data_IF_364197749621
#
_entry.id   IF_364197749621
#
_cell.length_a   1.000
_cell.length_b   1.000
_cell.length_c   1.000
_cell.angle_alpha   90.00
_cell.angle_beta   90.00
_cell.angle_gamma   90.00
#
_symmetry.space_group_name_H-M   'P 1'
#
loop_
_entity.id
_entity.type
_entity.pdbx_description
1 polymer ?
#
# COMPACT_ATOMS: atom_id res chain seq x y z
N UNK A 1 -17.37 -7.99 6.56
CA UNK A 1 -18.32 -6.92 6.75
C UNK A 1 -19.32 -7.14 6.65
N UNK A 2 -20.67 -8.53 6.26
CA UNK A 2 -21.89 -8.85 6.36
C UNK A 2 -22.04 -9.25 8.02
N UNK A 3 -20.52 -10.45 8.65
CA UNK A 3 -20.69 -10.88 9.97
C UNK A 3 -20.73 -9.64 11.19
N UNK A 4 -19.80 -8.40 10.53
CA UNK A 4 -20.28 -7.28 11.19
C UNK A 4 -21.92 -6.62 11.59
N UNK A 5 -22.51 -6.19 10.60
CA UNK A 5 -23.90 -5.96 10.10
C UNK A 5 -24.67 -7.12 11.07
N UNK A 6 -24.61 -8.14 10.64
CA UNK A 6 -25.49 -9.44 11.41
C UNK A 6 -25.20 -9.18 12.59
N UNK A 7 -24.15 -8.94 13.33
CA UNK A 7 -23.57 -9.05 15.29
C UNK A 7 -24.35 -7.74 15.56
N UNK A 8 -24.51 -6.51 14.29
CA UNK A 8 -25.29 -5.31 14.82
C UNK A 8 -26.37 -5.64 15.20
N UNK A 9 -27.27 -6.20 14.56
CA UNK A 9 -28.60 -6.62 14.78
C UNK A 9 -28.46 -7.50 15.89
N UNK A 10 -27.79 -7.91 16.50
CA UNK A 10 -28.18 -8.93 17.41
C UNK A 10 -28.43 -10.30 16.85
N UNK A 11 -28.28 -10.93 15.89
CA UNK A 11 -29.60 -11.88 14.90
C UNK A 11 -28.24 -13.04 15.20
N UNK A 12 -28.61 -14.53 15.16
CA UNK A 12 -27.49 -15.59 14.83
C UNK A 12 -27.52 -15.04 12.74
N UNK A 13 -26.58 -15.87 12.01
CA UNK A 13 -26.84 -16.28 10.70
C UNK A 13 -27.86 -16.89 10.64
N UNK A 14 -28.24 -17.75 10.94
CA UNK A 14 -29.72 -18.66 10.90
C UNK A 14 -30.79 -17.87 10.27
N UNK A 15 -30.82 -16.79 11.87
CA UNK A 15 -32.57 -16.06 11.97
C UNK A 15 -32.03 -14.88 10.95
N UNK A 16 -30.72 -14.25 10.30
CA UNK A 16 -30.45 -13.82 9.34
C UNK A 16 -31.08 -14.22 7.97
N UNK A 17 -30.58 -15.26 7.72
CA UNK A 17 -30.88 -16.06 6.50
C UNK A 17 -32.65 -16.51 6.92
N UNK A 18 -33.06 -16.58 7.54
CA UNK A 18 -34.70 -16.87 7.14
C UNK A 18 -35.48 -15.23 7.40
N UNK A 19 -34.91 -14.30 7.75
CA UNK A 19 -35.22 -13.10 7.77
C UNK A 19 -35.22 -12.40 6.44
N UNK A 20 -33.81 -12.56 5.72
CA UNK A 20 -33.73 -12.40 4.01
C UNK A 20 -34.20 -13.06 3.09
N UNK A 21 -34.88 -13.94 3.56
CA UNK A 21 -35.17 -14.98 2.78
C UNK A 21 -33.93 -15.15 1.67
N UNK A 22 -32.53 -15.68 2.36
CA UNK A 22 -31.69 -16.58 1.36
C UNK A 22 -31.09 -17.60 2.16
N UNK A 23 -30.52 -18.90 1.17
CA UNK A 23 -30.63 -19.96 1.47
C UNK A 23 -29.42 -20.09 3.10
N UNK A 24 -29.43 -20.71 3.88
CA UNK A 24 -28.46 -20.72 5.01
C UNK A 24 -27.22 -21.04 4.45
N UNK A 25 -27.07 -21.65 3.82
CA UNK A 25 -25.77 -21.89 3.43
C UNK A 25 -24.65 -21.24 2.99
N UNK A 26 -25.84 -20.26 1.64
CA UNK A 26 -25.25 -19.58 0.77
C UNK A 26 -24.80 -18.40 1.99
N UNK A 27 -25.49 -17.33 3.00
CA UNK A 27 -25.65 -16.75 3.46
C UNK A 27 -24.13 -16.98 4.86
N UNK A 28 -24.10 -18.49 4.97
CA UNK A 28 -23.36 -19.05 5.93
C UNK A 28 -21.63 -18.69 5.10
N UNK A 29 -21.78 -19.23 3.95
CA UNK A 29 -20.39 -19.00 2.66
C UNK A 29 -20.14 -17.91 3.10
N UNK A 30 -21.03 -16.83 2.36
CA UNK A 30 -20.69 -14.81 2.49
C UNK A 30 -20.35 -14.67 3.68
N UNK A 31 -20.75 -15.16 4.98
CA UNK A 31 -20.21 -14.85 6.05
C UNK A 31 -19.31 -14.81 6.68
N UNK A 32 -18.56 -16.35 6.22
CA UNK A 32 -17.46 -16.99 6.37
C UNK A 32 -15.83 -16.62 5.37
N UNK A 33 -16.67 -15.91 4.66
CA UNK A 33 -15.78 -16.00 3.43
C UNK A 33 -15.43 -17.05 2.33
N UNK A 34 -16.17 -17.78 3.05
CA UNK A 34 -15.69 -18.88 1.44
C UNK A 34 -16.65 -18.49 -0.13
N UNK A 35 -17.41 -18.00 -0.22
CA UNK A 35 -17.98 -17.64 -1.71
C UNK A 35 -17.98 -15.99 -1.10
N UNK A 36 -18.22 -15.31 -2.21
CA UNK A 36 -18.44 -13.93 -3.01
C UNK A 36 -19.24 -13.36 -3.11
N UNK A 37 -19.87 -12.11 -2.78
CA UNK A 37 -20.81 -11.25 -3.68
C UNK A 37 -20.96 -11.85 -4.81
N UNK A 38 -19.77 -11.39 -5.60
CA UNK A 38 -19.75 -11.31 -7.18
C UNK A 38 -19.83 -12.97 -7.72
N UNK A 39 -19.54 -13.63 -6.98
CA UNK A 39 -20.37 -15.22 -7.30
C UNK A 39 -21.72 -15.89 -7.23
N UNK A 40 -22.53 -14.72 -6.99
CA UNK A 40 -24.08 -14.74 -5.95
C UNK A 40 -24.85 -13.57 -7.43
N UNK A 41 -26.20 -14.48 -7.74
CA UNK A 41 -27.03 -13.54 -8.18
C UNK A 41 -27.51 -12.61 -7.88
N UNK A 42 -28.14 -11.45 -8.74
CA UNK A 42 -28.58 -10.22 -8.67
C UNK A 42 -29.39 -10.34 -6.97
N UNK A 43 -30.49 -11.40 -7.68
CA UNK A 43 -31.46 -11.62 -6.36
C UNK A 43 -31.30 -11.80 -5.12
N UNK A 44 -30.18 -12.69 -4.81
CA UNK A 44 -29.53 -12.70 -3.33
C UNK A 44 -28.85 -11.49 -2.97
N UNK A 45 -27.96 -10.66 -3.87
CA UNK A 45 -27.29 -9.52 -3.34
C UNK A 45 -28.84 -8.30 -2.89
N UNK A 46 -29.72 -8.49 -3.97
CA UNK A 46 -30.85 -7.69 -3.25
C UNK A 46 -31.17 -7.58 -1.96
N UNK A 47 -32.00 -8.71 -1.75
CA UNK A 47 -32.06 -9.43 -0.58
C UNK A 47 -31.55 -9.27 0.13
N UNK A 48 -29.67 -9.50 0.54
CA UNK A 48 -29.00 -9.05 1.53
C UNK A 48 -28.91 -7.49 1.59
N UNK A 49 -29.19 -6.81 0.64
CA UNK A 49 -29.41 -4.99 0.49
C UNK A 49 -29.94 -4.74 1.48
N UNK A 50 -31.43 -4.67 0.77
CA UNK A 50 -32.26 -4.80 1.96
C UNK A 50 -32.45 -4.60 3.01
N UNK A 51 -32.45 -6.36 3.79
CA UNK A 51 -32.15 -6.73 4.96
C UNK A 51 -31.18 -6.11 5.71
N UNK A 52 -29.67 -5.83 5.41
CA UNK A 52 -28.92 -5.35 6.00
C UNK A 52 -29.17 -3.65 6.03
N UNK A 53 -29.59 -3.10 5.36
CA UNK A 53 -30.31 -1.77 5.28
C UNK A 53 -28.93 -0.74 4.53
N UNK A 54 -28.41 -1.73 4.04
CA UNK A 54 -27.32 -0.70 2.96
C UNK A 54 -27.49 -1.54 1.27
N UNK A 55 -26.73 -0.31 0.73
CA UNK A 55 -26.93 0.05 -1.07
C UNK A 55 -26.44 -1.58 -1.18
N UNK A 56 -27.15 -1.92 -2.64
CA UNK A 56 -25.90 -3.13 -3.25
C UNK A 56 -24.70 -2.61 -3.95
N UNK A 57 -24.66 -1.16 -4.19
CA UNK A 57 -23.24 -0.36 -4.40
C UNK A 57 -22.53 -0.63 -3.33
N UNK A 58 -22.69 -0.13 -2.11
CA UNK A 58 -21.95 -0.12 -0.85
C UNK A 58 -21.66 -1.78 -0.56
N UNK A 59 -22.50 -2.92 -0.96
CA UNK A 59 -22.26 -4.35 -0.77
C UNK A 59 -20.82 -4.35 -1.88
N UNK A 60 -21.41 -4.13 -3.16
CA UNK A 60 -19.98 -4.67 -4.01
C UNK A 60 -18.97 -3.46 -3.86
N UNK A 61 -19.07 -2.32 -3.96
CA UNK A 61 -17.62 -1.24 -3.16
C UNK A 61 -16.55 -2.24 -2.17
N UNK A 62 -17.46 -2.47 -0.83
CA UNK A 62 -16.58 -3.16 -0.19
C UNK A 62 -16.30 -4.93 -0.55
N UNK A 63 -16.66 -5.59 -1.25
CA UNK A 63 -16.26 -6.55 -1.75
C UNK A 63 -15.12 -6.64 -2.59
N UNK A 64 -15.05 -5.42 -3.91
CA UNK A 64 -13.86 -5.33 -4.66
C UNK A 64 -12.74 -4.64 -3.79
N UNK A 65 -12.91 -3.67 -2.47
CA UNK A 65 -11.62 -3.40 -2.33
C UNK A 65 -11.20 -4.50 -0.63
N UNK A 66 -12.04 -5.70 -1.06
CA UNK A 66 -11.32 -7.19 -0.29
C UNK A 66 -10.65 -7.74 -1.38
N UNK A 67 -11.02 -7.87 -2.43
CA UNK A 67 -10.43 -8.50 -3.18
C UNK A 67 -9.58 -7.83 -4.17
N UNK A 68 -9.25 -6.56 -4.14
CA UNK A 68 -8.11 -5.58 -5.08
C UNK A 68 -6.73 -6.08 -3.98
N UNK A 69 -5.86 -7.08 -4.73
CA UNK A 69 -4.88 -7.24 -4.54
C UNK A 69 -4.16 -6.28 -4.66
N UNK A 70 -2.93 -5.31 -3.84
CA UNK A 70 -2.01 -4.72 -4.18
C UNK A 70 -1.43 -4.77 -5.77
N UNK A 71 -1.41 -3.38 -6.09
CA UNK A 71 -0.91 -3.19 -7.55
C UNK A 71 0.48 -3.58 -7.76
N UNK A 72 0.72 -4.53 -8.58
CA UNK A 72 2.33 -5.28 -9.18
C UNK A 72 2.86 -4.61 -10.39
N UNK A 73 1.92 -3.93 -10.73
CA UNK A 73 2.75 -3.43 -12.45
C UNK A 73 2.20 -1.86 -12.12
N UNK A 74 2.97 -1.00 -13.38
CA UNK A 74 2.10 0.00 -13.13
C UNK A 74 0.96 0.25 -14.20
N UNK A 75 0.59 -0.48 -14.64
CA UNK A 75 -0.81 -0.77 -15.44
C UNK A 75 -1.65 -0.82 -14.32
N UNK A 76 -1.78 -1.80 -13.09
CA UNK A 76 -2.74 -1.56 -12.28
C UNK A 76 -2.15 -0.41 -11.58
N UNK A 77 -1.17 -0.15 -11.50
CA UNK A 77 -1.27 1.63 -10.74
C UNK A 77 -2.39 3.00 -11.27
N UNK A 78 -2.13 2.88 -12.52
CA UNK A 78 -3.10 3.65 -13.64
C UNK A 78 -4.26 3.68 -13.55
N UNK A 79 -5.07 2.27 -13.65
CA UNK A 79 -5.83 1.64 -13.10
C UNK A 79 -6.49 1.98 -11.66
N UNK A 80 -5.47 2.40 -10.79
CA UNK A 80 -6.08 2.72 -9.55
C UNK A 80 -7.06 1.28 -8.78
N UNK A 81 -6.43 0.25 -9.19
CA UNK A 81 -6.90 -1.37 -9.13
C UNK A 81 -6.40 -1.65 -7.51
N UNK A 82 -5.62 -0.56 -6.87
CA UNK A 82 -4.93 -1.22 -5.83
C UNK A 82 -5.30 -0.18 -4.49
N UNK A 83 -5.34 -0.77 -3.29
CA UNK A 83 -5.47 0.00 -2.28
C UNK A 83 -4.50 0.64 -0.86
N UNK A 84 -3.50 1.57 -1.91
CA UNK A 84 -2.61 2.26 -1.64
C UNK A 84 -3.08 3.53 -0.87
N UNK A 85 -2.59 4.58 0.10
CA UNK A 85 -2.91 5.44 -0.02
C UNK A 85 -2.78 6.17 -0.74
N UNK A 86 -3.29 6.97 -1.08
CA UNK A 86 -3.25 8.31 -1.86
C UNK A 86 -2.53 9.19 -1.45
N UNK A 87 -1.10 9.51 -2.24
CA UNK A 87 0.00 10.34 -2.18
C UNK A 87 -0.57 11.48 -1.89
N UNK A 88 -0.08 12.18 -1.02
CA UNK A 88 -0.62 14.02 -0.53
C UNK A 88 -0.36 14.80 -1.81
N UNK A 89 -0.69 15.67 -2.32
CA UNK A 89 -0.07 16.41 -3.78
C UNK A 89 0.59 17.54 -2.68
N UNK A 90 0.88 17.84 -1.52
CA UNK A 90 1.75 18.46 -0.56
C UNK A 90 3.24 17.69 -1.07
N UNK A 91 2.98 16.43 -1.34
CA UNK A 91 4.74 16.09 -1.48
C UNK A 91 5.46 16.56 -2.37
N UNK A 92 7.11 17.27 -2.14
CA UNK A 92 7.83 17.50 -2.81
C UNK A 92 8.29 16.84 -3.75
N UNK A 93 7.95 15.53 -3.44
CA UNK A 93 8.42 14.67 -4.94
C UNK A 93 8.36 13.98 -5.62
N UNK A 94 8.53 13.78 -6.93
CA UNK A 94 7.81 13.02 -7.81
C UNK A 94 7.01 11.02 -7.79
N UNK A 95 5.83 11.64 -6.67
CA UNK A 95 5.24 10.14 -6.65
C UNK A 95 4.82 9.05 -7.55
N UNK A 96 5.02 9.37 -8.87
CA UNK A 96 4.23 8.79 -9.88
C UNK A 96 5.46 8.01 -10.24
N UNK A 97 6.31 8.36 -9.93
CA UNK A 97 7.76 7.19 -10.68
C UNK A 97 7.98 6.38 -9.44
N UNK A 98 6.79 6.14 -8.24
CA UNK A 98 7.51 5.71 -7.39
C UNK A 98 6.55 4.34 -7.68
N UNK A 99 7.28 3.23 -7.76
CA UNK A 99 5.96 1.93 -7.54
C UNK A 99 5.17 2.13 -6.50
N UNK A 100 3.49 1.19 -6.94
CA UNK A 100 2.90 1.35 -5.98
C UNK A 100 2.67 0.46 -4.31
N UNK A 101 3.10 -0.34 -4.49
CA UNK A 101 3.72 -1.03 -3.24
C UNK A 101 4.50 -0.49 -2.22
N UNK A 102 5.20 0.28 -3.07
CA UNK A 102 6.65 0.91 -1.91
C UNK A 102 6.06 2.45 -1.32
N UNK A 103 5.12 3.27 -2.18
CA UNK A 103 4.74 4.24 -2.02
C UNK A 103 4.31 4.38 -0.18
N UNK A 104 4.23 4.03 0.44
CA UNK A 104 3.39 4.03 1.70
C UNK A 104 4.86 3.75 2.34
N UNK A 105 5.96 3.17 2.15
CA UNK A 105 7.27 3.54 3.08
C UNK A 105 8.32 4.14 2.41
N UNK A 106 7.92 4.97 1.14
CA UNK A 106 8.79 6.24 1.47
C UNK A 106 8.49 6.80 1.86
N UNK A 107 6.31 7.14 1.76
CA UNK A 107 5.98 8.52 2.19
C UNK A 107 6.68 7.95 3.85
N UNK A 108 6.90 6.80 4.18
CA UNK A 108 7.07 7.33 6.07
C UNK A 108 8.61 7.69 6.38
N UNK A 109 9.53 7.38 5.32
CA UNK A 109 10.65 7.81 4.96
C UNK A 109 10.82 9.47 4.91
N UNK A 110 10.10 9.55 3.70
CA UNK A 110 10.56 11.10 3.34
C UNK A 110 9.55 11.75 4.51
N UNK A 111 8.45 11.92 5.49
CA UNK A 111 7.89 12.42 6.67
C UNK A 111 9.04 12.46 7.90
N UNK A 112 10.01 11.05 8.25
CA UNK A 112 10.51 10.87 9.25
C UNK A 112 11.60 12.19 8.86
N UNK A 113 12.29 12.00 7.64
CA UNK A 113 13.74 12.05 7.13
C UNK A 113 13.78 13.64 6.46
N UNK A 114 12.57 14.22 5.94
CA UNK A 114 12.16 16.03 5.91
C UNK A 114 12.78 17.10 6.72
N UNK A 115 12.33 16.76 7.92
CA UNK A 115 13.63 17.85 8.93
C UNK A 115 14.14 17.77 9.29
N UNK A 116 15.16 16.38 9.04
CA UNK A 116 16.07 15.91 9.54
C UNK A 116 17.49 17.15 9.49
N UNK A 117 17.99 17.66 9.95
CA UNK A 117 18.97 18.73 9.13
C UNK A 117 20.46 17.93 9.07
N UNK A 118 20.64 17.23 9.06
CA UNK A 118 21.72 15.79 9.02
C UNK A 118 21.59 15.53 7.48
N UNK A 119 20.82 15.40 7.22
CA UNK A 119 20.40 14.95 5.57
C UNK A 119 19.97 16.17 4.76
N UNK A 120 21.15 16.03 3.49
CA UNK A 120 21.32 16.69 2.29
C UNK A 120 20.26 16.00 1.59
N UNK A 121 20.51 14.93 1.61
CA UNK A 121 19.66 14.55 -0.05
C UNK A 121 19.55 13.10 0.09
N UNK A 122 18.31 12.31 -0.21
CA UNK A 122 17.70 11.04 0.16
C UNK A 122 17.17 10.79 -1.46
N UNK A 123 17.82 9.59 -2.06
CA UNK A 123 17.27 9.66 -3.84
C UNK A 123 16.52 8.05 -3.25
N UNK A 124 15.44 7.65 -4.08
CA UNK A 124 14.79 6.51 -3.99
C UNK A 124 15.29 6.00 -5.73
N UNK A 125 15.67 4.65 -5.98
CA UNK A 125 16.03 3.87 -7.20
C UNK A 125 16.21 3.03 -7.19
N UNK A 126 16.43 2.00 -7.77
CA UNK A 126 16.20 0.92 -8.53
C UNK A 126 14.98 0.55 -8.64
N UNK A 127 14.69 -0.99 -8.14
CA UNK A 127 13.61 -1.86 -8.60
C UNK A 127 12.53 -0.64 -8.16
N UNK A 128 12.31 -0.08 -7.06
CA UNK A 128 11.91 0.49 -6.44
C UNK A 128 10.77 2.22 -7.15
N UNK A 129 11.38 2.42 -8.86
CA UNK A 129 10.81 3.23 -9.12
C UNK A 129 10.68 2.87 -10.97
N UNK A 130 10.61 1.49 -10.93
CA UNK A 130 10.18 0.85 -12.29
C UNK A 130 9.31 -0.54 -11.77
N UNK A 131 8.93 -1.11 -13.77
CA UNK A 131 7.57 -2.33 -13.29
C UNK A 131 7.97 -3.61 -12.65
N UNK A 132 9.72 -3.75 -12.29
CA UNK A 132 9.91 -4.80 -12.02
C UNK A 132 10.20 -5.17 -10.58
N UNK A 133 9.43 -4.20 -9.95
CA UNK A 133 9.28 -3.73 -8.37
C UNK A 133 8.41 -4.87 -7.85
N UNK A 134 8.46 -5.40 -7.09
CA UNK A 134 7.69 -6.90 -6.59
C UNK A 134 7.62 -6.48 -5.06
N UNK A 135 6.27 -7.64 -4.11
CA UNK A 135 6.43 -7.07 -2.75
C UNK A 135 8.08 -7.75 -1.48
N UNK A 136 8.47 -8.39 -2.47
CA UNK A 136 10.45 -8.88 -2.30
C UNK A 136 11.04 -7.71 -2.19
N UNK A 137 11.09 -7.45 -3.27
CA UNK A 137 12.22 -6.30 -3.29
C UNK A 137 11.99 -5.21 -2.23
N UNK A 138 13.44 -4.92 -1.97
CA UNK A 138 14.14 -4.02 -1.28
C UNK A 138 14.08 -2.24 -1.71
N UNK A 139 14.16 -1.33 -0.61
CA UNK A 139 13.86 0.27 -1.37
C UNK A 139 15.59 0.23 -1.57
N UNK A 140 16.26 0.58 -2.65
CA UNK A 140 17.37 1.27 -3.23
C UNK A 140 17.33 2.50 -2.24
N UNK A 141 17.95 3.38 -1.60
CA UNK A 141 18.21 4.64 -1.00
C UNK A 141 19.32 5.07 -1.31
N UNK A 142 19.54 6.08 -2.09
CA UNK A 142 20.84 7.14 -1.91
C UNK A 142 21.04 8.42 -1.02
N UNK A 143 21.96 7.89 -0.15
CA UNK A 143 21.48 9.50 0.88
C UNK A 143 22.68 10.38 1.13
N UNK A 144 23.04 11.41 1.16
CA UNK A 144 24.00 12.32 1.60
C UNK A 144 23.36 12.82 3.00
N UNK A 145 24.60 13.08 3.38
CA UNK A 145 24.63 13.72 5.17
C UNK A 145 25.56 15.36 4.43
N UNK A 146 25.40 16.23 5.65
CA UNK A 146 25.97 17.87 5.47
C UNK A 146 27.37 17.14 5.65
N UNK A 147 27.70 16.72 7.20
CA UNK A 147 28.87 16.25 7.37
C UNK A 147 29.04 14.39 7.43
N UNK A 148 29.90 14.12 7.09
CA UNK A 148 30.84 12.74 6.49
C UNK A 148 31.10 12.21 7.84
N UNK A 149 29.84 11.96 9.15
CA UNK A 149 30.00 11.34 10.57
C UNK A 149 29.69 10.13 10.53
N UNK A 150 30.84 9.04 10.96
CA UNK A 150 29.90 7.44 11.33
C UNK A 150 28.94 7.53 12.13
N UNK A 151 28.60 8.55 13.00
CA UNK A 151 27.52 8.17 14.14
C UNK A 151 26.66 8.68 13.36
N UNK A 152 26.20 9.68 12.86
CA UNK A 152 25.61 9.91 11.36
C UNK A 152 24.93 9.02 10.75
N UNK A 153 25.94 8.04 10.07
CA UNK A 153 25.44 7.15 9.23
C UNK A 153 24.87 5.97 10.00
N UNK A 154 25.43 6.19 10.51
CA UNK A 154 25.02 4.79 11.79
C UNK A 154 22.92 5.16 12.37
N UNK A 155 23.06 6.55 13.00
CA UNK A 155 21.34 6.68 13.34
C UNK A 155 20.92 6.76 12.42
N UNK A 156 21.01 7.90 10.99
CA UNK A 156 20.24 7.95 10.05
C UNK A 156 19.64 6.33 9.31
N UNK A 157 20.81 5.29 9.38
CA UNK A 157 20.25 4.27 8.78
C UNK A 157 19.60 3.30 9.41
N UNK A 158 19.71 3.45 11.25
CA UNK A 158 18.88 2.55 11.92
C UNK A 158 17.37 3.48 11.85
N UNK A 159 17.39 4.66 11.73
CA UNK A 159 16.25 5.49 11.63
C UNK A 159 15.60 4.97 9.84
N UNK A 160 16.18 4.94 8.85
CA UNK A 160 15.29 4.79 8.19
C UNK A 160 14.94 3.02 7.70
N UNK A 161 15.74 2.14 8.59
CA UNK A 161 15.86 0.63 8.71
C UNK A 161 14.51 0.54 9.07
N UNK A 162 14.49 1.01 10.31
CA UNK A 162 13.50 0.87 11.35
C UNK A 162 12.17 1.36 10.87
N UNK A 163 12.48 2.08 10.13
CA UNK A 163 10.97 2.78 9.01
C UNK A 163 10.28 1.57 7.89
N UNK A 164 11.25 0.78 7.37
CA UNK A 164 10.87 0.22 6.31
C UNK A 164 10.92 -1.55 6.25
N UNK A 165 10.98 -1.90 8.06
CA UNK A 165 10.89 -3.42 8.38
C UNK A 165 12.27 -3.33 7.91
N UNK A 166 13.26 -3.11 8.06
CA UNK A 166 14.77 -3.55 7.60
C UNK A 166 14.84 -3.94 6.12
N UNK A 167 13.88 -3.55 5.15
CA UNK A 167 13.74 -3.88 4.21
C UNK A 167 14.39 -2.67 3.59
N UNK A 168 15.90 -2.07 3.12
CA UNK A 168 16.12 -1.46 2.50
C UNK A 168 17.72 -1.30 2.44
N UNK A 169 17.97 -1.11 1.27
CA UNK A 169 19.30 -1.00 1.04
C UNK A 169 20.19 0.77 0.89
N UNK A 170 21.06 0.76 1.61
CA UNK A 170 21.19 2.23 1.89
C UNK A 170 22.75 2.48 1.36
N UNK A 171 22.79 3.27 0.31
CA UNK A 171 24.23 3.83 -0.84
C UNK A 171 24.32 4.74 0.01
N UNK A 172 25.63 5.60 0.53
CA UNK A 172 25.85 6.81 0.58
C UNK A 172 26.59 7.37 -0.04
N UNK A 173 26.18 8.35 -0.94
CA UNK A 173 26.58 9.25 -2.31
C UNK A 173 28.18 9.66 -2.01
N UNK A 174 28.49 9.91 -0.56
CA UNK A 174 29.85 10.61 -0.76
C UNK A 174 30.68 9.32 -0.83
N UNK A 175 30.10 8.21 -0.96
CA UNK A 175 31.51 6.74 -0.91
C UNK A 175 31.92 6.52 -2.54
N UNK A 176 30.73 7.46 -3.51
CA UNK A 176 30.38 6.72 -4.90
C UNK A 176 31.89 7.64 -5.51
N UNK A 177 32.55 6.88 -7.03
CA UNK A 177 32.71 7.51 -7.93
C UNK A 177 31.62 8.16 -8.95
N UNK A 178 31.72 9.65 -8.65
CA UNK A 178 30.81 10.53 -9.69
C UNK A 178 30.96 10.28 -11.36
N UNK A 179 32.08 9.80 -11.23
CA UNK A 179 32.05 9.61 -12.44
C UNK A 179 31.29 8.27 -13.27
N UNK A 180 31.15 7.30 -12.28
CA UNK A 180 30.52 5.84 -12.92
C UNK A 180 28.98 5.93 -13.67
N UNK A 181 28.80 4.75 -14.41
CA UNK A 181 27.25 4.66 -14.63
C UNK A 181 26.64 5.07 -13.76
N UNK A 182 27.01 3.88 -12.68
CA UNK A 182 25.88 3.46 -11.27
C UNK A 182 25.55 4.94 -10.27
N UNK A 183 26.49 5.69 -10.62
CA UNK A 183 26.66 6.83 -9.97
C UNK A 183 25.32 7.55 -10.46
N UNK A 184 25.42 8.06 -12.20
CA UNK A 184 24.18 9.10 -12.45
C UNK A 184 22.80 8.17 -13.01
N UNK A 185 22.99 7.06 -12.93
CA UNK A 185 21.60 5.82 -12.44
C UNK A 185 20.87 6.17 -11.56
N UNK A 186 21.14 6.89 -10.09
CA UNK A 186 21.01 7.14 -8.90
C UNK A 186 20.29 8.15 -8.70
N UNK A 187 21.13 9.24 -9.36
CA UNK A 187 20.82 10.55 -10.13
C UNK A 187 19.78 10.72 -10.21
N UNK A 188 19.57 9.70 -11.59
CA UNK A 188 18.18 9.90 -12.60
C UNK A 188 16.90 9.27 -11.27
N UNK A 189 16.83 8.83 -9.94
CA UNK A 189 15.60 8.12 -9.01
C UNK A 189 14.86 9.10 -8.62
N UNK A 190 14.30 9.13 -7.98
CA UNK A 190 13.39 9.89 -6.88
C UNK A 190 14.12 10.61 -6.15
N UNK A 191 13.97 11.84 -6.06
CA UNK A 191 14.67 12.66 -5.00
C UNK A 191 13.58 12.70 -4.14
N UNK A 192 13.63 12.12 -2.90
CA UNK A 192 12.76 12.92 -1.74
C UNK A 192 13.17 13.82 -1.03
N UNK A 193 14.27 14.42 -0.44
CA UNK A 193 14.78 15.21 -0.29
C UNK A 193 16.27 16.22 -0.98
#
# INVERSE_FOLDING_TARGET
MIKKYIKKKGVSVYEAAKASHIPYTTLNELVNGKKSFLDCNFKTIQKLSVYLGISMEELYQNEIRKKVTPATTWEDAKNKIYSFPVIDPSDNYDASRIHPLKQRAVKRIYNACLGDPRIETIILFGSSTNIRCNKFSDLDLAVRLKENSVEFKHEVSEKILNLCDYKADLVWLDTLDSSTLGYQKILNGVKLK
#
